data_IF_560252387545
#
_entry.id   IF_560252387545
#
_cell.length_a   1.000
_cell.length_b   1.000
_cell.length_c   1.000
_cell.angle_alpha   90.00
_cell.angle_beta   90.00
_cell.angle_gamma   90.00
#
_symmetry.space_group_name_H-M   'P 1'
#
loop_
_entity.id
_entity.type
_entity.pdbx_description
1 polymer ?
#
# COMPACT_ATOMS: atom_id res chain seq x y z
N UNK A 1 -23.48 -27.10 40.05
CA UNK A 1 -22.56 -27.57 40.85
C UNK A 1 -21.37 -28.34 40.09
N UNK A 2 -20.27 -28.03 39.62
CA UNK A 2 -19.23 -28.74 39.12
C UNK A 2 -18.09 -27.80 38.91
N UNK A 3 -16.83 -27.90 39.69
CA UNK A 3 -15.38 -26.80 40.24
C UNK A 3 -15.04 -26.26 38.52
N UNK A 4 -14.58 -25.56 38.33
CA UNK A 4 -13.70 -25.08 39.15
C UNK A 4 -12.01 -25.39 39.19
N UNK A 5 -11.53 -25.22 37.59
CA UNK A 5 -9.87 -25.10 37.30
C UNK A 5 -9.51 -23.91 36.79
N UNK A 6 -8.95 -22.91 37.70
CA UNK A 6 -7.80 -21.52 37.44
C UNK A 6 -6.75 -22.10 37.10
N UNK A 7 -6.25 -22.33 34.86
CA UNK A 7 -4.71 -21.96 35.47
C UNK A 7 -4.33 -20.96 35.64
N UNK A 8 -3.31 -20.73 37.00
CA UNK A 8 -2.70 -19.11 36.84
C UNK A 8 -1.38 -19.37 35.97
N UNK A 9 -1.35 -18.62 34.63
CA UNK A 9 0.22 -18.69 34.66
C UNK A 9 1.31 -17.06 35.02
N UNK A 10 2.36 -17.36 35.54
CA UNK A 10 2.69 -16.51 35.81
C UNK A 10 3.95 -16.17 34.91
N UNK A 11 3.54 -14.99 34.13
CA UNK A 11 4.70 -14.83 33.43
C UNK A 11 5.84 -13.80 33.99
N UNK A 12 7.15 -14.50 34.07
CA UNK A 12 8.45 -13.98 34.65
C UNK A 12 8.83 -13.28 33.46
N UNK A 13 8.64 -12.00 32.98
CA UNK A 13 9.04 -11.02 32.32
C UNK A 13 10.66 -10.26 32.40
N UNK A 14 11.95 -11.04 32.24
CA UNK A 14 13.50 -10.60 32.66
C UNK A 14 13.52 -9.61 32.08
N UNK A 15 14.22 -8.31 33.20
CA UNK A 15 14.82 -6.99 32.35
C UNK A 15 16.13 -7.46 31.79
N UNK A 16 16.50 -6.90 30.37
CA UNK A 16 17.81 -6.85 29.95
C UNK A 16 18.05 -5.87 29.17
N UNK A 17 18.97 -5.89 29.96
CA UNK A 17 19.34 -4.23 29.62
C UNK A 17 20.35 -3.95 28.64
N UNK A 18 20.11 -4.20 26.92
CA UNK A 18 20.73 -4.36 26.46
C UNK A 18 21.69 -2.31 25.83
N UNK A 19 23.12 -2.38 26.04
CA UNK A 19 23.91 -1.01 26.04
C UNK A 19 23.81 -0.58 24.67
N UNK A 20 23.22 0.03 24.16
CA UNK A 20 22.98 0.76 22.72
C UNK A 20 24.79 1.70 22.52
N UNK A 21 25.58 1.69 22.40
CA UNK A 21 26.85 2.27 21.83
C UNK A 21 26.58 2.86 21.02
N UNK A 22 26.85 4.21 20.47
CA UNK A 22 26.72 5.09 19.51
C UNK A 22 27.62 4.50 17.78
N UNK A 23 26.84 4.04 17.03
CA UNK A 23 28.24 3.91 15.52
C UNK A 23 28.43 5.24 15.27
N UNK A 24 29.26 5.74 15.90
CA UNK A 24 30.37 6.82 15.27
C UNK A 24 31.57 5.58 14.11
N UNK A 25 31.49 5.60 13.51
CA UNK A 25 32.28 4.47 12.40
C UNK A 25 33.12 6.12 11.61
N UNK A 26 33.88 6.63 12.69
CA UNK A 26 34.81 7.95 11.73
C UNK A 26 35.35 6.52 10.86
N UNK A 27 35.25 7.42 8.95
CA UNK A 27 35.92 6.76 8.04
C UNK A 27 37.45 7.71 8.18
N UNK A 28 37.81 7.21 8.71
CA UNK A 28 39.62 7.86 8.34
C UNK A 28 39.82 8.39 7.04
N UNK A 29 40.51 9.39 6.89
CA UNK A 29 40.98 10.26 6.37
C UNK A 29 42.14 9.78 6.36
N UNK A 30 42.77 9.21 4.81
CA UNK A 30 43.94 8.59 4.51
C UNK A 30 44.57 9.92 3.94
N UNK A 31 46.13 10.25 5.15
CA UNK A 31 46.66 11.29 4.80
C UNK A 31 47.69 10.31 4.39
N UNK A 32 48.14 10.85 2.85
CA UNK A 32 49.47 9.69 2.37
C UNK A 32 50.88 10.54 2.92
N UNK A 33 50.45 11.82 3.65
CA UNK A 33 51.97 12.05 3.88
C UNK A 33 52.64 11.91 5.48
N UNK A 34 51.82 10.95 5.92
CA UNK A 34 52.10 10.43 7.35
C UNK A 34 52.99 9.37 7.75
N UNK A 35 53.66 9.78 8.63
CA UNK A 35 55.31 8.78 8.68
C UNK A 35 55.06 7.40 8.34
N UNK A 36 54.07 7.34 8.45
CA UNK A 36 53.58 5.13 8.84
C UNK A 36 52.38 5.08 8.12
N UNK A 37 51.94 5.54 7.18
CA UNK A 37 50.31 5.15 6.10
C UNK A 37 50.14 3.77 6.68
N UNK A 38 48.67 3.75 6.84
CA UNK A 38 47.97 2.67 7.30
C UNK A 38 47.45 1.79 5.94
N UNK A 39 47.81 0.33 6.49
CA UNK A 39 47.79 -0.43 4.89
C UNK A 39 46.71 -0.66 4.46
N UNK A 40 46.11 0.13 4.72
CA UNK A 40 44.76 0.45 3.62
C UNK A 40 44.81 1.40 2.06
N UNK A 41 45.58 2.38 2.78
CA UNK A 41 46.23 3.02 1.25
C UNK A 41 47.03 2.65 0.75
N UNK A 42 47.50 1.20 0.35
CA UNK A 42 48.69 1.08 -0.15
C UNK A 42 48.65 0.67 -1.75
N UNK A 43 47.19 0.82 -2.08
CA UNK A 43 46.48 0.97 -3.78
C UNK A 43 47.01 2.13 -4.36
N UNK A 44 47.32 3.13 -3.90
CA UNK A 44 47.18 4.81 -4.57
C UNK A 44 48.64 5.28 -4.54
N UNK A 45 49.46 4.50 -3.73
CA UNK A 45 50.99 4.81 -3.47
C UNK A 45 51.65 3.86 -4.98
N UNK A 46 51.14 3.57 -5.86
CA UNK A 46 51.79 2.82 -7.22
C UNK A 46 51.88 3.44 -8.38
N UNK A 47 52.28 4.56 -8.61
CA UNK A 47 52.15 5.25 -9.79
C UNK A 47 52.91 6.67 -9.96
N UNK A 48 54.28 6.70 -9.57
CA UNK A 48 54.99 7.82 -9.56
C UNK A 48 56.52 6.90 -9.82
N UNK A 49 56.25 6.73 -11.70
CA UNK A 49 57.94 7.43 -11.61
C UNK A 49 58.90 6.50 -12.35
N UNK A 50 59.44 6.24 -13.33
CA UNK A 50 60.76 6.17 -14.01
C UNK A 50 60.69 6.22 -15.01
N UNK A 51 61.18 7.75 -15.52
CA UNK A 51 61.50 7.93 -16.77
C UNK A 51 63.12 7.83 -16.84
N UNK A 52 63.69 7.18 -17.89
CA UNK A 52 64.82 7.65 -17.98
C UNK A 52 65.69 6.42 -19.08
N UNK A 53 66.15 6.63 -20.04
CA UNK A 53 66.68 5.91 -21.46
C UNK A 53 66.44 5.49 -22.71
N UNK A 54 66.69 6.23 -23.65
CA UNK A 54 67.26 6.48 -25.21
C UNK A 54 67.70 5.29 -25.43
N UNK A 55 67.17 4.05 -26.05
CA UNK A 55 68.35 3.11 -27.31
C UNK A 55 67.56 2.83 -27.85
N UNK A 56 67.60 2.91 -29.53
CA UNK A 56 67.30 2.66 -31.06
C UNK A 56 66.89 1.20 -30.64
N UNK A 57 66.00 0.83 -30.64
CA UNK A 57 65.23 -0.79 -31.40
C UNK A 57 64.69 0.11 -32.86
N UNK A 58 64.95 -0.98 -34.00
CA UNK A 58 64.49 -0.76 -35.11
C UNK A 58 63.15 -1.30 -34.86
N UNK A 59 62.17 0.06 -34.91
CA UNK A 59 60.50 0.11 -35.27
C UNK A 59 60.11 -1.61 -36.60
N UNK A 60 59.50 -2.03 -36.41
CA UNK A 60 59.20 -3.37 -37.07
C UNK A 60 58.06 -2.60 -37.21
N UNK A 61 57.97 -1.93 -38.66
CA UNK A 61 56.93 -1.03 -39.08
C UNK A 61 55.05 -2.17 -38.99
N UNK A 62 54.85 -1.33 -39.33
CA UNK A 62 53.30 -1.98 -39.01
C UNK A 62 53.10 -3.59 -40.01
N UNK A 63 53.25 -4.81 -39.05
CA UNK A 63 53.10 -6.16 -39.60
C UNK A 63 51.41 -5.74 -40.67
N UNK A 64 51.85 -6.48 -41.75
CA UNK A 64 50.82 -6.68 -42.65
C UNK A 64 49.73 -6.84 -41.57
N UNK A 65 49.00 -6.42 -41.41
CA UNK A 65 47.63 -6.88 -40.77
C UNK A 65 47.12 -8.65 -41.10
N UNK A 66 47.41 -9.49 -40.68
CA UNK A 66 47.08 -10.59 -41.01
C UNK A 66 46.19 -10.58 -41.71
N UNK A 67 45.58 -11.21 -43.23
CA UNK A 67 44.66 -11.96 -43.65
C UNK A 67 43.81 -12.45 -42.31
N UNK A 68 43.35 -12.34 -41.40
CA UNK A 68 42.86 -12.80 -40.60
C UNK A 68 41.75 -14.06 -40.77
N UNK A 69 41.89 -14.74 -41.68
CA UNK A 69 40.59 -15.53 -41.94
C UNK A 69 39.51 -15.96 -40.61
N UNK A 70 38.28 -15.54 -40.37
CA UNK A 70 37.12 -15.76 -39.63
C UNK A 70 37.79 -17.06 -38.88
N UNK A 71 37.92 -17.52 -37.32
CA UNK A 71 38.10 -18.79 -37.04
C UNK A 71 36.86 -18.82 -36.09
N UNK A 72 35.70 -17.89 -36.25
CA UNK A 72 34.45 -18.37 -36.00
C UNK A 72 33.23 -18.51 -36.87
N UNK A 73 32.12 -18.33 -36.59
CA UNK A 73 30.98 -18.05 -37.49
C UNK A 73 30.68 -16.83 -38.32
N UNK A 74 30.64 -16.95 -39.64
CA UNK A 74 30.57 -15.91 -40.75
C UNK A 74 29.05 -15.78 -41.13
N UNK A 75 28.96 -14.98 -40.66
CA UNK A 75 27.33 -14.38 -40.42
C UNK A 75 27.00 -13.24 -41.44
N UNK A 76 25.91 -13.35 -42.08
CA UNK A 76 25.53 -12.07 -43.04
C UNK A 76 24.51 -11.30 -42.28
N UNK A 77 25.02 -9.93 -43.16
CA UNK A 77 24.31 -8.70 -43.03
C UNK A 77 22.73 -8.99 -43.26
N UNK A 78 22.30 -8.14 -42.09
CA UNK A 78 20.72 -8.40 -43.19
C UNK A 78 20.03 -8.08 -44.27
N UNK A 79 19.28 -8.89 -44.83
CA UNK A 79 18.41 -8.85 -46.16
C UNK A 79 17.58 -8.20 -46.38
N UNK A 80 16.77 -7.67 -47.10
CA UNK A 80 14.92 -7.77 -47.43
C UNK A 80 14.71 -6.27 -47.11
N UNK A 81 15.04 -5.38 -47.20
CA UNK A 81 14.12 -4.07 -46.58
C UNK A 81 15.06 -3.71 -44.90
N UNK A 82 15.97 -4.39 -44.53
CA UNK A 82 16.20 -4.41 -43.26
C UNK A 82 17.32 -2.98 -42.51
N UNK A 83 16.84 -1.78 -42.95
CA UNK A 83 17.32 -0.74 -42.73
C UNK A 83 17.60 0.16 -41.49
N UNK A 84 16.43 -0.68 -40.69
CA UNK A 84 15.84 -0.21 -39.33
C UNK A 84 16.57 -1.43 -38.68
N UNK A 85 17.40 -2.36 -38.78
CA UNK A 85 17.93 -3.46 -37.71
C UNK A 85 18.96 -3.49 -37.70
N UNK A 86 20.03 -3.71 -36.63
CA UNK A 86 21.48 -3.72 -36.63
C UNK A 86 22.18 -4.58 -37.49
N UNK A 87 23.18 -3.73 -38.02
CA UNK A 87 23.97 -4.66 -39.38
C UNK A 87 25.17 -5.45 -39.02
N UNK A 88 25.16 -5.29 -37.54
CA UNK A 88 26.51 -6.54 -36.56
C UNK A 88 25.49 -7.67 -36.03
N UNK A 89 25.52 -8.88 -36.44
CA UNK A 89 24.97 -9.83 -35.57
C UNK A 89 25.31 -10.00 -34.32
N UNK A 90 24.49 -10.25 -33.53
CA UNK A 90 24.62 -10.65 -31.82
C UNK A 90 24.83 -12.00 -31.33
N UNK A 91 25.49 -12.93 -30.63
CA UNK A 91 25.11 -13.93 -30.36
C UNK A 91 24.08 -13.88 -28.91
N UNK A 92 22.65 -13.91 -29.19
CA UNK A 92 21.95 -14.48 -27.85
C UNK A 92 21.36 -15.77 -27.43
N UNK A 93 21.19 -15.80 -26.38
CA UNK A 93 20.61 -17.30 -25.54
C UNK A 93 19.43 -16.36 -25.05
N UNK A 94 18.45 -17.46 -25.41
CA UNK A 94 16.90 -17.28 -24.90
C UNK A 94 16.39 -18.47 -23.80
N UNK A 95 16.72 -18.51 -22.21
CA UNK A 95 16.28 -19.02 -21.50
C UNK A 95 15.19 -18.42 -20.25
N UNK A 96 15.18 -19.11 -19.34
CA UNK A 96 14.51 -18.90 -18.06
C UNK A 96 15.39 -17.85 -17.42
N UNK A 97 14.93 -16.39 -16.79
CA UNK A 97 15.98 -15.64 -15.88
C UNK A 97 16.59 -15.96 -15.49
N UNK A 98 16.77 -16.90 -14.25
CA UNK A 98 17.23 -17.58 -13.20
C UNK A 98 18.50 -18.47 -14.05
N UNK A 99 18.21 -19.17 -15.15
CA UNK A 99 19.35 -20.21 -15.92
C UNK A 99 19.81 -18.94 -16.78
N UNK A 100 19.69 -17.81 -16.98
CA UNK A 100 20.60 -17.66 -17.75
C UNK A 100 22.29 -17.22 -17.23
N UNK A 101 23.17 -16.89 -18.20
CA UNK A 101 24.81 -17.07 -17.34
C UNK A 101 24.25 -15.12 -16.75
N UNK A 102 25.44 -15.23 -15.39
CA UNK A 102 25.37 -14.16 -14.82
C UNK A 102 26.33 -12.95 -15.65
N UNK A 103 26.91 -13.45 -16.36
CA UNK A 103 27.80 -12.76 -17.71
C UNK A 103 28.03 -13.25 -18.82
N UNK A 104 28.31 -12.31 -19.92
CA UNK A 104 28.43 -13.19 -21.26
C UNK A 104 29.81 -13.96 -21.30
N UNK A 105 30.11 -15.02 -21.56
CA UNK A 105 31.17 -15.82 -22.35
C UNK A 105 31.94 -15.31 -22.60
N UNK A 106 33.26 -15.45 -21.87
CA UNK A 106 34.68 -14.72 -22.57
C UNK A 106 35.21 -15.00 -24.00
N UNK A 107 34.32 -15.41 -24.82
CA UNK A 107 34.56 -15.40 -26.50
C UNK A 107 34.03 -13.71 -27.03
N UNK A 108 32.67 -13.68 -25.60
CA UNK A 108 31.62 -12.59 -26.61
C UNK A 108 31.38 -11.49 -24.87
N UNK A 109 32.92 -11.34 -24.59
CA UNK A 109 32.47 -10.66 -22.84
C UNK A 109 31.79 -9.51 -23.03
N UNK A 110 31.07 -8.64 -24.09
CA UNK A 110 30.40 -7.80 -23.49
C UNK A 110 28.96 -8.25 -23.45
N UNK A 111 28.57 -7.77 -22.07
CA UNK A 111 26.63 -7.75 -22.52
C UNK A 111 26.01 -6.77 -23.30
N UNK A 112 25.59 -6.60 -24.38
CA UNK A 112 24.88 -5.76 -25.00
C UNK A 112 23.79 -5.56 -24.60
N UNK A 113 22.66 -6.30 -24.61
CA UNK A 113 21.37 -6.44 -23.87
C UNK A 113 20.96 -7.34 -22.97
N UNK A 114 20.05 -7.43 -21.84
CA UNK A 114 19.03 -8.12 -20.75
C UNK A 114 18.12 -7.92 -21.03
N UNK A 115 17.34 -8.49 -21.50
CA UNK A 115 15.46 -8.24 -21.24
C UNK A 115 15.07 -9.41 -21.39
N UNK A 116 13.80 -9.60 -21.42
CA UNK A 116 12.49 -10.10 -20.73
C UNK A 116 11.94 -10.12 -21.22
N UNK A 117 10.71 -11.43 -21.39
CA UNK A 117 9.11 -11.76 -22.31
C UNK A 117 8.51 -12.38 -21.43
N UNK A 118 6.96 -12.57 -21.48
CA UNK A 118 6.13 -13.69 -20.95
C UNK A 118 6.16 -13.19 -19.39
N UNK A 119 5.69 -11.94 -19.01
CA UNK A 119 5.36 -10.85 -17.77
C UNK A 119 4.19 -11.60 -17.18
N UNK A 120 4.59 -12.01 -16.00
CA UNK A 120 3.37 -12.41 -15.42
C UNK A 120 3.31 -12.27 -13.70
N UNK A 121 2.42 -10.92 -14.12
CA UNK A 121 2.20 -9.78 -12.86
C UNK A 121 0.38 -10.01 -12.64
N UNK A 122 0.07 -10.58 -11.12
CA UNK A 122 -1.11 -11.04 -10.55
C UNK A 122 -1.55 -9.42 -10.30
N UNK A 123 -2.74 -9.44 -10.12
CA UNK A 123 -3.34 -8.23 -9.51
C UNK A 123 -2.46 -7.79 -7.93
N UNK A 124 -2.96 -6.30 -7.80
CA UNK A 124 -2.15 -6.34 -6.38
C UNK A 124 -2.89 -6.76 -5.31
N UNK A 125 -2.19 -7.20 -4.03
CA UNK A 125 -2.65 -8.20 -2.87
C UNK A 125 -3.39 -6.82 -1.73
N UNK A 126 -4.35 -6.17 -1.73
CA UNK A 126 -5.03 -4.98 -1.44
C UNK A 126 -5.54 -5.13 0.64
N UNK A 127 -4.83 -4.23 1.67
CA UNK A 127 -5.64 -4.87 2.75
C UNK A 127 -6.82 -4.23 2.41
N UNK A 128 -7.25 -5.13 3.45
CA UNK A 128 -9.04 -4.57 3.97
C UNK A 128 -9.45 -3.40 4.48
N UNK A 129 -10.80 -2.63 4.02
CA UNK A 129 -10.72 -1.34 4.33
C UNK A 129 -11.14 -1.49 5.70
N UNK A 130 -11.04 -0.61 6.47
CA UNK A 130 -11.58 -0.55 8.16
C UNK A 130 -11.91 1.29 7.98
N UNK A 131 -13.17 1.31 8.95
CA UNK A 131 -13.73 2.44 9.43
C UNK A 131 -13.35 2.76 10.64
N UNK A 132 -12.92 4.09 11.26
CA UNK A 132 -13.20 4.58 12.42
C UNK A 132 -14.41 4.70 12.98
N UNK A 133 -14.07 4.64 14.75
CA UNK A 133 -15.96 4.77 15.32
C UNK A 133 -16.30 6.44 14.38
N UNK A 134 -17.72 6.29 14.43
CA UNK A 134 -19.04 6.91 13.91
C UNK A 134 -18.43 9.02 14.48
N UNK A 135 -18.04 9.52 13.85
CA UNK A 135 -18.28 10.77 14.84
C UNK A 135 -19.85 11.48 14.47
N UNK A 136 -20.32 12.21 15.89
CA UNK A 136 -21.28 13.14 15.59
C UNK A 136 -21.88 14.20 16.87
N UNK A 137 -22.66 14.79 16.76
CA UNK A 137 -22.94 15.68 17.99
C UNK A 137 -24.61 15.48 18.12
N UNK A 138 -24.90 16.00 19.13
CA UNK A 138 -26.13 15.73 20.16
C UNK A 138 -26.86 17.03 20.62
N UNK A 139 -27.20 17.75 19.71
CA UNK A 139 -27.55 19.36 19.29
C UNK A 139 -28.74 20.02 19.35
N UNK A 140 -29.53 18.25 19.59
CA UNK A 140 -31.33 18.75 19.17
C UNK A 140 -32.08 18.97 20.66
N UNK A 141 -31.31 19.56 21.65
CA UNK A 141 -31.85 19.81 23.33
C UNK A 141 -32.34 18.13 23.87
N UNK A 142 -33.24 19.19 24.68
CA UNK A 142 -33.84 17.68 25.59
C UNK A 142 -34.74 17.56 25.08
N UNK A 143 -35.53 16.30 25.84
CA UNK A 143 -37.36 15.74 24.88
C UNK A 143 -38.04 16.54 24.64
N UNK A 144 -39.02 16.33 23.70
CA UNK A 144 -39.92 17.15 23.32
C UNK A 144 -41.22 17.13 24.25
N UNK A 145 -41.09 15.92 25.00
CA UNK A 145 -41.81 15.85 26.01
C UNK A 145 -41.78 15.50 27.47
N UNK A 146 -42.42 15.83 28.08
CA UNK A 146 -42.04 14.86 29.52
C UNK A 146 -43.19 15.07 30.18
N UNK A 147 -44.21 14.29 30.83
CA UNK A 147 -45.34 14.35 31.57
C UNK A 147 -45.39 13.65 32.86
N UNK A 148 -46.15 14.47 33.67
CA UNK A 148 -46.15 13.29 34.95
C UNK A 148 -47.74 12.92 35.03
N UNK A 149 -47.21 11.38 35.70
CA UNK A 149 -48.71 10.75 35.12
C UNK A 149 -49.00 10.33 36.27
N UNK A 150 -50.17 10.56 36.99
CA UNK A 150 -51.08 9.79 38.01
C UNK A 150 -51.41 7.89 37.91
N UNK A 151 -50.48 7.55 37.65
CA UNK A 151 -50.39 5.55 37.28
C UNK A 151 -49.19 5.81 37.41
N UNK A 152 -49.08 4.43 37.79
CA UNK A 152 -47.14 3.76 37.54
C UNK A 152 -46.91 3.78 36.07
N UNK A 153 -45.62 3.25 35.92
CA UNK A 153 -45.24 3.17 34.00
C UNK A 153 -45.54 1.43 33.63
N UNK A 154 -46.25 0.89 34.11
CA UNK A 154 -47.06 -0.11 34.18
C UNK A 154 -48.73 -0.05 33.26
N UNK A 155 -48.64 1.20 34.48
CA UNK A 155 -50.32 1.41 33.61
C UNK A 155 -50.27 2.14 32.14
N UNK A 156 -51.00 1.70 31.14
CA UNK A 156 -51.40 2.01 29.90
C UNK A 156 -52.08 3.70 29.60
N UNK A 157 -53.01 3.71 30.40
CA UNK A 157 -53.68 4.56 30.55
C UNK A 157 -53.77 5.17 31.73
N UNK A 158 -53.13 6.78 31.85
CA UNK A 158 -53.65 7.12 33.37
C UNK A 158 -53.32 8.91 32.74
N UNK A 159 -53.97 10.09 34.03
CA UNK A 159 -53.78 11.09 33.67
C UNK A 159 -52.74 11.77 33.63
N UNK A 160 -52.37 12.72 32.92
CA UNK A 160 -51.00 13.32 32.54
C UNK A 160 -50.97 14.60 32.56
N UNK A 161 -50.00 15.50 33.28
CA UNK A 161 -49.74 16.70 33.63
C UNK A 161 -48.70 17.18 32.91
N UNK A 162 -48.88 18.34 31.90
CA UNK A 162 -47.64 18.72 30.79
C UNK A 162 -46.26 18.91 31.76
N UNK A 163 -45.27 18.57 31.59
CA UNK A 163 -44.13 18.73 32.95
C UNK A 163 -42.92 19.23 32.17
N UNK A 164 -42.67 19.39 30.23
CA UNK A 164 -41.89 19.82 29.66
C UNK A 164 -41.01 21.37 30.21
N UNK A 165 -40.13 21.58 29.69
CA UNK A 165 -39.79 22.77 30.04
C UNK A 165 -40.49 23.78 29.05
N UNK A 166 -40.33 24.87 29.44
CA UNK A 166 -40.32 26.03 28.38
C UNK A 166 -39.83 26.21 26.64
N UNK A 167 -41.08 27.05 26.38
CA UNK A 167 -40.07 26.95 24.63
C UNK A 167 -38.87 27.56 24.25
N UNK A 168 -37.93 26.39 23.77
CA UNK A 168 -36.79 26.73 23.49
C UNK A 168 -35.87 26.21 24.51
N UNK A 169 -36.14 25.78 25.22
CA UNK A 169 -35.71 25.19 26.51
C UNK A 169 -34.33 24.44 26.26
N UNK A 170 -33.17 24.75 26.94
CA UNK A 170 -31.65 23.73 26.70
C UNK A 170 -31.68 23.09 27.42
N UNK A 171 -32.52 22.37 28.41
CA UNK A 171 -32.19 21.30 29.67
C UNK A 171 -31.29 21.78 30.59
N UNK A 172 -31.39 23.45 30.85
CA UNK A 172 -31.31 23.63 32.25
C UNK A 172 -32.35 23.66 33.12
N UNK A 173 -31.69 23.72 34.60
CA UNK A 173 -32.61 23.89 35.43
C UNK A 173 -33.95 24.93 35.33
N UNK A 174 -35.10 23.96 35.28
CA UNK A 174 -36.39 24.97 35.30
C UNK A 174 -37.39 24.09 36.33
N UNK A 175 -38.02 25.16 36.92
CA UNK A 175 -39.04 24.52 37.94
C UNK A 175 -40.61 24.84 36.56
N UNK A 176 -40.84 25.34 35.53
CA UNK A 176 -41.65 25.86 35.02
C UNK A 176 -42.71 24.14 34.61
N UNK A 177 -44.11 24.49 34.83
CA UNK A 177 -44.83 23.34 35.56
C UNK A 177 -44.54 22.25 36.62
N UNK A 178 -43.93 22.90 37.77
CA UNK A 178 -43.60 22.74 39.09
C UNK A 178 -44.91 21.76 39.38
N UNK A 179 -44.91 20.36 40.25
CA UNK A 179 -46.20 20.02 40.79
C UNK A 179 -45.83 19.76 42.47
N UNK A 180 -46.58 20.51 43.13
CA UNK A 180 -46.79 20.48 44.75
C UNK A 180 -47.07 19.17 45.01
N UNK A 181 -46.74 18.68 46.55
CA UNK A 181 -46.48 17.65 47.36
C UNK A 181 -48.10 17.48 47.00
N UNK A 182 -48.50 16.29 46.99
CA UNK A 182 -49.95 15.76 47.50
C UNK A 182 -50.88 16.25 46.57
N UNK A 183 -50.90 16.80 45.09
CA UNK A 183 -51.60 17.42 44.38
C UNK A 183 -52.54 15.84 43.76
N UNK A 184 -53.70 16.43 43.89
CA UNK A 184 -54.86 15.15 42.92
C UNK A 184 -55.34 15.39 41.76
N UNK A 185 -55.28 14.22 41.34
CA UNK A 185 -55.47 13.78 40.00
C UNK A 185 -56.92 12.87 39.21
N UNK A 186 -57.69 13.45 39.94
CA UNK A 186 -59.30 12.76 39.97
C UNK A 186 -59.20 11.26 41.02
N UNK A 187 -58.97 11.62 42.54
CA UNK A 187 -59.07 11.12 43.67
C UNK A 187 -57.69 10.16 43.69
N UNK A 188 -56.73 10.23 42.82
CA UNK A 188 -55.12 9.79 43.08
C UNK A 188 -54.19 10.95 43.16
N UNK A 189 -53.09 10.89 43.91
CA UNK A 189 -52.14 11.33 43.89
C UNK A 189 -51.50 11.79 41.64
N UNK A 190 -51.08 12.66 41.64
CA UNK A 190 -50.63 13.03 40.45
C UNK A 190 -49.14 12.58 40.13
N UNK A 191 -48.38 12.90 41.00
CA UNK A 191 -46.94 12.40 40.44
C UNK A 191 -46.91 10.80 41.00
N UNK A 192 -47.32 10.05 39.96
CA UNK A 192 -46.68 8.63 40.55
C UNK A 192 -45.58 8.15 39.25
N UNK A 193 -45.81 8.72 38.27
CA UNK A 193 -44.61 8.29 37.42
C UNK A 193 -44.22 9.56 36.30
N UNK A 194 -43.09 9.36 36.39
CA UNK A 194 -42.23 10.43 34.90
C UNK A 194 -42.64 9.90 33.77
N UNK A 195 -43.00 10.05 32.92
CA UNK A 195 -43.01 9.85 31.34
C UNK A 195 -42.33 10.66 30.29
N UNK A 196 -40.87 10.80 29.87
CA UNK A 196 -40.29 11.12 28.54
C UNK A 196 -39.91 10.74 27.53
N UNK A 197 -40.18 11.37 26.22
CA UNK A 197 -39.83 11.29 24.76
C UNK A 197 -38.83 10.97 24.46
N UNK A 198 -38.35 10.02 23.53
CA UNK A 198 -36.76 10.05 23.10
C UNK A 198 -35.95 11.60 23.22
N UNK A 199 -34.82 11.64 23.22
CA UNK A 199 -33.91 12.60 23.04
C UNK A 199 -34.08 12.93 21.41
N UNK A 200 -33.85 13.99 20.93
CA UNK A 200 -33.63 14.09 19.44
C UNK A 200 -32.38 13.16 19.45
N UNK A 201 -32.46 12.53 18.10
CA UNK A 201 -31.56 11.97 17.16
C UNK A 201 -29.93 12.79 17.17
N UNK A 202 -28.97 11.74 17.07
CA UNK A 202 -27.83 12.69 16.84
C UNK A 202 -27.66 13.37 15.14
N UNK A 203 -26.95 14.07 15.13
CA UNK A 203 -26.91 15.21 13.91
C UNK A 203 -25.43 15.39 13.28
N UNK A 204 -25.30 15.45 12.30
CA UNK A 204 -23.87 15.67 11.16
C UNK A 204 -23.10 14.69 11.60
N UNK A 205 -23.61 12.99 11.11
CA UNK A 205 -23.06 11.64 11.68
C UNK A 205 -22.34 11.28 10.61
N UNK A 206 -20.98 11.29 10.75
CA UNK A 206 -19.79 10.56 9.52
C UNK A 206 -18.85 9.84 10.24
N UNK A 207 -18.71 8.79 9.12
CA UNK A 207 -17.16 8.07 9.51
C UNK A 207 -15.90 8.33 8.59
N UNK A 208 -14.86 8.32 9.36
CA UNK A 208 -13.68 8.45 8.48
C UNK A 208 -13.31 7.15 8.08
N UNK A 209 -12.79 6.45 7.19
CA UNK A 209 -11.49 5.60 6.79
C UNK A 209 -10.68 5.46 7.70
N UNK A 210 -9.90 4.50 8.61
CA UNK A 210 -8.73 4.17 9.03
C UNK A 210 -7.52 4.70 7.96
N UNK A 211 -7.72 4.42 6.63
CA UNK A 211 -6.92 4.58 5.76
C UNK A 211 -7.60 4.62 4.53
N UNK A 212 -7.43 5.88 4.50
CA UNK A 212 -7.82 6.90 2.70
C UNK A 212 -7.43 5.71 1.26
N UNK A 213 -6.21 5.18 1.54
CA UNK A 213 -6.00 4.23 0.78
C UNK A 213 -5.18 2.82 1.16
N UNK A 214 -5.41 1.91 1.05
CA UNK A 214 -5.18 0.32 1.76
C UNK A 214 -3.98 0.42 1.07
N UNK A 215 -3.06 -0.62 2.28
CA UNK A 215 -1.63 -0.57 1.60
C UNK A 215 -1.48 -1.96 0.74
N UNK A 216 -0.67 -1.76 -0.03
CA UNK A 216 -0.99 -3.48 -0.24
C UNK A 216 0.76 -3.68 -1.28
N UNK A 217 0.94 -5.15 -1.55
CA UNK A 217 2.31 -5.67 -2.40
C UNK A 217 1.40 -5.69 -3.70
N UNK A 218 2.43 -5.25 -4.33
CA UNK A 218 2.54 -6.64 -5.87
C UNK A 218 3.84 -7.24 -5.81
N UNK A 219 3.46 -8.54 -6.63
CA UNK A 219 4.52 -9.75 -7.49
C UNK A 219 4.40 -9.12 -8.90
N UNK A 220 5.59 -9.66 -8.79
CA UNK A 220 6.14 -10.00 -10.79
C UNK A 220 7.12 -11.00 -10.96
N UNK A 221 6.99 -11.83 -12.55
CA UNK A 221 8.15 -12.60 -13.19
C UNK A 221 8.08 -12.30 -14.25
N UNK A 222 9.47 -12.07 -14.81
CA UNK A 222 9.16 -12.40 -16.35
C UNK A 222 10.10 -14.22 -16.64
N UNK A 223 8.90 -14.98 -17.29
CA UNK A 223 9.19 -16.02 -17.39
C UNK A 223 10.77 -16.64 -18.47
N UNK A 224 10.42 -15.65 -19.53
CA UNK A 224 11.83 -15.61 -20.78
C UNK A 224 12.82 -14.85 -19.92
N UNK A 225 14.10 -15.00 -20.52
CA UNK A 225 15.20 -13.62 -20.57
C UNK A 225 15.89 -13.98 -21.60
N UNK A 226 16.49 -12.62 -22.35
CA UNK A 226 17.50 -13.09 -23.36
C UNK A 226 18.58 -12.31 -22.86
N UNK A 227 19.66 -12.85 -23.28
CA UNK A 227 21.06 -12.30 -23.05
C UNK A 227 21.65 -12.13 -23.88
N UNK A 228 22.45 -10.64 -24.77
CA UNK A 228 22.72 -10.81 -25.96
C UNK A 228 24.10 -10.25 -25.34
N UNK A 229 24.98 -11.23 -25.99
CA UNK A 229 26.90 -10.95 -26.38
C UNK A 229 27.51 -10.42 -27.24
N UNK A 230 28.49 -9.93 -27.30
CA UNK A 230 29.07 -9.48 -28.57
C UNK A 230 30.66 -9.26 -27.89
N UNK A 231 31.70 -9.78 -28.79
CA UNK A 231 32.75 -9.69 -29.14
C UNK A 231 33.61 -8.17 -29.53
N UNK A 232 34.84 -7.87 -28.99
CA UNK A 232 35.38 -6.54 -29.05
C UNK A 232 35.71 -5.88 -30.47
N UNK A 233 35.72 -7.21 -31.54
CA UNK A 233 35.90 -6.96 -33.06
C UNK A 233 34.97 -7.29 -33.88
N UNK A 234 34.90 -5.92 -34.69
CA UNK A 234 33.86 -6.09 -35.98
C UNK A 234 34.84 -6.18 -36.92
N UNK A 235 35.62 -7.41 -37.30
CA UNK A 235 36.32 -8.04 -38.11
C UNK A 235 35.64 -8.39 -39.38
N UNK A 236 35.55 -7.92 -40.08
CA UNK A 236 34.95 -8.19 -42.01
C UNK A 236 35.70 -9.02 -42.57
N UNK A 237 36.54 -9.73 -41.59
CA UNK A 237 37.53 -11.00 -42.27
C UNK A 237 36.95 -12.33 -42.83
N UNK A 238 35.88 -12.09 -43.19
CA UNK A 238 35.16 -13.34 -43.64
C UNK A 238 35.54 -13.33 -45.49
N UNK A 239 36.44 -13.12 -45.85
CA UNK A 239 36.84 -13.47 -47.13
C UNK A 239 35.81 -12.38 -48.04
N UNK A 240 35.81 -12.23 -49.18
CA UNK A 240 35.53 -11.54 -50.53
C UNK A 240 34.36 -12.34 -51.16
N UNK A 241 32.87 -11.81 -50.61
CA UNK A 241 32.02 -12.81 -50.84
C UNK A 241 31.08 -11.56 -51.49
N UNK A 242 30.19 -11.96 -52.50
CA UNK A 242 29.36 -11.20 -53.18
C UNK A 242 27.89 -10.26 -51.80
N UNK A 243 27.99 -10.93 -50.57
CA UNK A 243 27.35 -10.37 -49.88
C UNK A 243 28.13 -10.32 -48.29
N UNK A 244 28.40 -9.25 -48.04
CA UNK A 244 28.57 -8.52 -46.47
C UNK A 244 28.46 -9.18 -45.55
N UNK A 245 29.37 -10.17 -45.12
CA UNK A 245 29.46 -10.79 -43.95
C UNK A 245 30.33 -10.51 -42.44
N UNK A 246 29.69 -10.40 -41.18
CA UNK A 246 30.46 -10.00 -40.06
C UNK A 246 30.84 -11.34 -39.47
N UNK A 247 32.41 -11.67 -38.75
CA UNK A 247 32.54 -12.57 -38.35
C UNK A 247 31.90 -12.38 -36.83
N UNK A 248 31.14 -13.34 -36.46
CA UNK A 248 30.72 -13.50 -34.84
C UNK A 248 31.06 -14.65 -34.31
N UNK A 249 31.68 -14.33 -33.14
CA UNK A 249 32.42 -14.97 -32.26
C UNK A 249 31.36 -15.81 -31.37
N UNK A 250 31.32 -17.20 -31.63
CA UNK A 250 30.25 -18.17 -31.59
C UNK A 250 30.69 -18.73 -29.54
N UNK A 251 29.51 -18.69 -29.09
CA UNK A 251 29.64 -19.18 -27.63
C UNK A 251 29.08 -20.62 -27.57
N UNK A 252 28.75 -21.19 -28.12
CA UNK A 252 28.25 -22.19 -28.25
C UNK A 252 26.92 -23.04 -28.44
N UNK A 253 26.25 -23.79 -28.35
CA UNK A 253 25.11 -24.55 -29.15
C UNK A 253 23.88 -23.66 -28.41
N UNK A 254 23.82 -22.91 -27.20
CA UNK A 254 22.73 -22.44 -26.50
C UNK A 254 22.40 -21.14 -27.14
N UNK A 255 23.39 -20.53 -27.99
CA UNK A 255 23.42 -19.28 -28.76
C UNK A 255 22.78 -19.55 -30.19
N UNK A 256 22.09 -18.26 -30.61
CA UNK A 256 21.74 -17.99 -31.67
C UNK A 256 22.19 -16.51 -32.19
N UNK A 257 22.33 -16.75 -33.61
CA UNK A 257 22.78 -14.74 -33.92
C UNK A 257 21.79 -14.12 -34.47
N UNK A 258 21.55 -13.35 -34.20
CA UNK A 258 20.30 -12.70 -33.96
C UNK A 258 20.66 -10.67 -34.42
N UNK A 259 19.72 -10.25 -35.06
CA UNK A 259 19.66 -9.16 -35.32
C UNK A 259 18.42 -8.43 -34.34
N UNK A 260 19.03 -7.03 -34.24
CA UNK A 260 17.64 -6.37 -33.40
C UNK A 260 17.20 -4.96 -33.72
N UNK A 261 16.37 -4.80 -33.32
CA UNK A 261 16.31 -3.31 -33.24
C UNK A 261 14.96 -2.78 -32.55
N UNK A 262 15.18 -1.63 -32.57
CA UNK A 262 14.14 -0.58 -31.23
C UNK A 262 12.82 -1.12 -31.90
N UNK A 263 12.04 -0.75 -30.62
CA UNK A 263 10.23 -1.02 -30.72
C UNK A 263 10.15 -2.67 -31.25
N UNK A 264 8.68 -2.84 -31.54
CA UNK A 264 8.25 -3.92 -32.15
C UNK A 264 8.06 -3.40 -33.40
N UNK A 265 8.74 -5.13 -34.05
CA UNK A 265 9.81 -4.66 -35.31
C UNK A 265 8.53 -5.87 -36.55
N UNK A 266 8.38 -5.65 -37.16
CA UNK A 266 8.08 -6.82 -38.33
C UNK A 266 7.91 -6.23 -39.83
N UNK A 267 8.22 -6.90 -40.54
CA UNK A 267 9.12 -7.93 -40.61
C UNK A 267 10.38 -8.61 -40.11
N UNK A 268 10.94 -9.66 -39.94
CA UNK A 268 12.33 -9.90 -39.72
C UNK A 268 12.80 -9.91 -40.98
N UNK A 269 14.24 -9.44 -41.30
CA UNK A 269 14.55 -9.67 -42.22
C UNK A 269 14.90 -10.82 -42.90
N UNK A 270 15.36 -11.15 -44.06
CA UNK A 270 15.38 -12.96 -44.75
C UNK A 270 15.51 -13.77 -44.71
N UNK A 271 17.10 -13.10 -43.52
CA UNK A 271 18.16 -14.29 -43.61
C UNK A 271 17.78 -14.40 -41.73
N UNK A 272 17.23 -13.68 -41.26
CA UNK A 272 17.21 -14.03 -40.02
C UNK A 272 15.17 -14.02 -39.58
N UNK A 273 14.77 -15.00 -40.35
CA UNK A 273 13.58 -15.66 -40.11
C UNK A 273 13.27 -16.80 -39.16
N UNK A 274 14.77 -17.37 -38.58
CA UNK A 274 14.23 -18.51 -37.90
C UNK A 274 13.31 -18.51 -36.46
N UNK A 275 13.77 -17.31 -35.96
CA UNK A 275 12.87 -16.82 -34.83
C UNK A 275 13.20 -15.23 -34.23
N UNK A 276 11.36 -15.22 -33.79
CA UNK A 276 11.05 -13.92 -33.49
C UNK A 276 11.21 -13.69 -31.86
N UNK A 277 11.89 -12.75 -31.29
CA UNK A 277 11.48 -12.52 -29.63
C UNK A 277 11.12 -10.92 -29.40
N UNK A 278 9.95 -10.46 -29.14
CA UNK A 278 9.42 -9.11 -28.63
C UNK A 278 10.17 -8.54 -27.00
N UNK A 279 11.68 -8.30 -26.78
CA UNK A 279 11.71 -8.69 -25.70
C UNK A 279 11.76 -7.16 -24.88
N UNK A 280 11.48 -6.98 -23.83
CA UNK A 280 11.87 -5.84 -22.53
C UNK A 280 12.43 -5.49 -21.51
N UNK A 281 12.54 -4.77 -21.10
CA UNK A 281 13.52 -4.29 -20.06
C UNK A 281 12.94 -5.08 -19.02
N UNK A 282 13.46 -5.21 -17.61
CA UNK A 282 13.26 -5.99 -16.19
C UNK A 282 12.25 -5.37 -15.67
N UNK A 283 12.18 -3.68 -15.92
CA UNK A 283 10.95 -3.15 -14.83
C UNK A 283 9.80 -2.55 -16.13
N UNK A 284 8.41 -3.40 -15.80
CA UNK A 284 7.55 -3.37 -16.58
C UNK A 284 6.60 -1.66 -16.07
N UNK A 285 5.89 -1.40 -16.97
CA UNK A 285 4.85 -0.45 -16.92
C UNK A 285 4.04 -0.65 -15.75
N UNK A 286 4.25 -0.24 -14.83
CA UNK A 286 2.91 -0.90 -13.09
C UNK A 286 1.80 0.19 -12.84
N UNK A 287 0.30 0.06 -13.15
CA UNK A 287 -0.13 0.72 -12.60
C UNK A 287 -1.08 0.43 -11.54
N UNK A 288 -0.78 -0.94 -11.08
CA UNK A 288 -1.81 -1.81 -10.04
C UNK A 288 -1.56 -0.68 -8.73
N UNK A 289 -2.72 -1.11 -8.30
CA UNK A 289 -2.67 -0.41 -6.62
C UNK A 289 -4.32 -1.14 -6.04
N UNK A 290 -4.35 0.00 -5.36
CA UNK A 290 -5.95 -0.26 -4.80
C UNK A 290 -7.01 0.68 -4.79
N UNK A 291 -8.53 0.51 -5.04
CA UNK A 291 -9.14 1.48 -5.12
C UNK A 291 -9.19 2.20 -3.17
N UNK A 292 -9.47 3.48 -3.10
CA UNK A 292 -9.39 3.91 -1.87
C UNK A 292 -10.75 3.52 -1.62
N UNK A 293 -10.55 3.55 0.30
CA UNK A 293 -11.31 2.86 1.37
C UNK A 293 -12.62 4.03 1.25
N UNK A 294 -14.11 3.64 1.72
CA UNK A 294 -15.07 4.02 1.67
C UNK A 294 -15.55 3.69 2.87
N UNK A 295 -16.52 4.96 3.63
CA UNK A 295 -17.12 3.92 4.58
C UNK A 295 -18.53 5.12 4.85
N UNK A 296 -19.56 4.01 4.94
CA UNK A 296 -21.04 4.14 4.75
C UNK A 296 -21.36 5.08 6.01
N UNK A 297 -22.77 5.63 5.72
CA UNK A 297 -23.38 6.13 6.95
C UNK A 297 -23.14 5.08 8.34
N UNK A 298 -23.19 5.85 9.59
CA UNK A 298 -23.31 5.32 10.49
C UNK A 298 -24.72 4.44 10.89
N UNK A 299 -24.71 2.96 11.65
CA UNK A 299 -25.33 2.43 11.72
C UNK A 299 -25.16 2.37 13.79
N UNK A 300 -26.82 2.34 14.78
CA UNK A 300 -26.88 1.95 15.98
C UNK A 300 -26.07 3.07 16.49
N UNK A 301 -25.59 4.56 16.31
CA UNK A 301 -25.28 5.94 17.01
C UNK A 301 -26.82 6.34 17.60
N UNK A 302 -26.34 7.02 18.83
CA UNK A 302 -27.19 7.42 19.76
C UNK A 302 -26.83 8.60 20.76
N UNK A 303 -27.39 9.62 21.11
CA UNK A 303 -27.52 10.67 22.03
C UNK A 303 -27.74 9.91 23.37
N UNK A 304 -27.15 9.98 24.38
CA UNK A 304 -27.24 9.63 25.66
C UNK A 304 -27.46 10.82 26.46
N UNK A 305 -28.18 10.98 27.88
CA UNK A 305 -28.07 11.51 28.87
C UNK A 305 -28.84 11.58 30.02
N UNK A 306 -29.15 12.59 30.88
CA UNK A 306 -29.56 12.56 32.43
C UNK A 306 -30.77 13.04 32.48
N UNK A 307 -32.04 12.75 32.72
CA UNK A 307 -33.05 13.16 33.47
C UNK A 307 -33.05 13.49 34.79
N UNK A 308 -32.28 14.54 35.62
CA UNK A 308 -32.80 15.25 36.28
C UNK A 308 -34.06 15.49 37.40
N UNK A 309 -34.74 15.13 38.68
CA UNK A 309 -35.98 15.92 39.31
C UNK A 309 -35.32 15.95 40.48
N UNK A 310 -36.24 17.12 41.23
CA UNK A 310 -36.13 18.25 42.27
C UNK A 310 -37.05 18.24 42.87
N UNK A 311 -37.01 18.38 44.31
CA UNK A 311 -37.86 18.61 45.11
C UNK A 311 -38.46 20.33 45.29
N UNK A 312 -37.42 20.86 45.01
CA UNK A 312 -37.36 22.30 45.14
C UNK A 312 -37.15 22.99 43.41
N UNK A 313 -37.54 24.00 43.92
CA UNK A 313 -37.67 25.01 42.22
C UNK A 313 -36.47 25.57 41.52
N UNK A 314 -35.08 25.33 42.42
CA UNK A 314 -34.06 25.71 42.39
C UNK A 314 -32.89 24.90 42.02
N UNK A 315 -33.25 23.04 41.72
CA UNK A 315 -32.40 22.40 41.67
C UNK A 315 -31.66 21.84 42.64
N UNK A 316 -31.55 22.34 43.62
CA UNK A 316 -30.23 22.11 44.68
C UNK A 316 -30.91 20.54 45.80
N UNK A 317 -32.22 20.02 45.57
CA UNK A 317 -32.92 18.73 46.49
C UNK A 317 -32.96 18.19 45.34
N UNK A 318 -32.05 16.85 44.59
CA UNK A 318 -32.53 15.85 43.34
C UNK A 318 -32.88 14.65 44.16
N UNK A 319 -34.01 14.04 43.79
CA UNK A 319 -34.29 12.86 44.30
C UNK A 319 -34.48 11.86 43.40
N UNK A 320 -34.16 12.32 42.01
CA UNK A 320 -34.18 11.18 40.83
C UNK A 320 -33.63 11.51 39.53
N UNK A 321 -32.31 10.85 39.51
CA UNK A 321 -31.69 10.76 38.30
C UNK A 321 -31.26 9.73 37.22
N UNK A 322 -32.37 9.87 36.37
CA UNK A 322 -32.68 8.47 35.38
C UNK A 322 -31.72 8.53 33.75
N UNK A 323 -31.69 7.69 33.45
CA UNK A 323 -30.93 7.55 32.21
C UNK A 323 -31.37 7.92 31.13
N UNK A 324 -31.40 8.84 29.87
CA UNK A 324 -32.50 8.84 29.14
C UNK A 324 -31.69 8.75 27.69
N UNK A 325 -32.12 8.36 26.29
CA UNK A 325 -31.91 8.23 25.28
C UNK A 325 -32.73 8.59 23.77
N UNK A 326 -32.12 8.60 22.75
CA UNK A 326 -32.61 8.85 21.20
C UNK A 326 -32.79 7.94 20.80
N UNK A 327 -32.84 6.49 21.43
CA UNK A 327 -33.48 5.48 20.78
C UNK A 327 -35.15 4.67 21.54
N UNK A 328 -35.05 5.78 22.31
CA UNK A 328 -36.40 5.23 23.44
C UNK A 328 -36.97 5.81 24.06
N UNK A 329 -38.62 5.80 24.55
CA UNK A 329 -39.23 6.74 25.41
C UNK A 329 -38.69 6.34 26.82
N UNK A 330 -38.36 6.97 27.49
CA UNK A 330 -38.31 6.62 29.46
C UNK A 330 -39.30 6.68 29.85
N UNK A 331 -39.83 5.99 31.23
CA UNK A 331 -40.91 5.82 32.29
C UNK A 331 -39.66 5.92 33.55
N UNK A 332 -40.01 6.41 34.74
CA UNK A 332 -39.49 6.21 35.98
C UNK A 332 -40.68 6.76 37.11
N UNK A 333 -41.37 5.27 38.12
CA UNK A 333 -42.10 5.53 38.90
C UNK A 333 -41.49 6.65 40.14
N UNK A 334 -42.31 7.28 40.63
CA UNK A 334 -41.99 8.12 41.84
C UNK A 334 -42.25 7.66 42.85
N UNK A 335 -41.39 7.73 44.04
CA UNK A 335 -41.39 7.26 45.29
C UNK A 335 -40.90 8.38 46.21
N UNK A 336 -41.92 8.36 47.26
CA UNK A 336 -43.20 7.92 47.47
C UNK A 336 -44.36 8.51 46.18
N UNK A 337 -45.40 7.91 46.03
CA UNK A 337 -46.33 8.72 45.02
C UNK A 337 -47.04 9.86 46.07
N UNK A 338 -47.41 10.86 45.24
CA UNK A 338 -47.81 12.22 45.39
C UNK A 338 -46.48 13.22 46.10
N UNK A 339 -44.97 12.95 46.01
CA UNK A 339 -43.87 13.29 46.22
C UNK A 339 -44.09 14.87 45.32
N UNK A 340 -43.59 15.70 46.14
CA UNK A 340 -43.32 17.12 45.29
C UNK A 340 -42.44 16.78 43.70
N UNK A 341 -42.27 18.05 42.64
CA UNK A 341 -41.79 17.62 42.12
C UNK A 341 -41.62 19.45 41.24
N UNK A 342 -40.30 20.11 41.99
CA UNK A 342 -40.51 20.97 41.82
C UNK A 342 -39.45 21.75 40.85
N UNK A 343 -38.46 21.17 40.08
CA UNK A 343 -37.96 20.96 39.08
C UNK A 343 -37.24 20.07 37.98
N UNK A 344 -36.64 20.22 37.14
CA UNK A 344 -36.23 19.19 36.10
C UNK A 344 -34.89 19.94 35.70
N UNK A 345 -34.32 19.06 34.97
CA UNK A 345 -32.72 19.26 34.35
C UNK A 345 -32.54 18.47 33.53
N UNK A 346 -32.30 18.32 31.90
CA UNK A 346 -31.63 17.52 31.03
C UNK A 346 -30.08 17.51 30.93
N UNK A 347 -28.98 16.87 31.41
CA UNK A 347 -27.51 16.83 31.91
C UNK A 347 -26.97 15.86 31.04
N UNK A 348 -25.82 16.22 30.77
CA UNK A 348 -24.70 14.99 30.62
C UNK A 348 -25.23 14.50 29.06
N UNK A 349 -25.73 15.46 28.43
CA UNK A 349 -25.89 14.79 26.65
C UNK A 349 -24.80 14.43 26.25
N UNK A 350 -24.53 13.41 26.04
CA UNK A 350 -23.36 12.92 25.36
C UNK A 350 -23.85 12.49 23.72
N UNK A 351 -22.58 12.21 22.84
CA UNK A 351 -22.68 11.21 21.56
C UNK A 351 -22.26 9.85 21.33
N UNK A 352 -23.14 8.62 21.49
CA UNK A 352 -22.44 7.61 21.36
C UNK A 352 -22.25 6.76 19.89
N UNK A 353 -20.88 6.31 19.78
CA UNK A 353 -20.24 6.09 18.46
C UNK A 353 -21.36 5.02 17.84
N UNK A 354 -21.71 5.02 16.55
CA UNK A 354 -22.28 3.68 15.68
C UNK A 354 -20.84 3.01 15.25
N UNK A 355 -21.41 2.11 14.16
CA UNK A 355 -20.21 1.45 13.45
C UNK A 355 -21.08 1.53 11.88
N UNK A 356 -19.89 1.65 11.35
CA UNK A 356 -19.77 2.16 9.62
C UNK A 356 -19.43 0.72 9.21
N UNK A 357 -20.32 0.75 7.79
CA UNK A 357 -20.36 -0.59 6.68
C UNK A 357 -18.54 0.43 5.91
N UNK A 358 -17.64 -0.71 5.59
CA UNK A 358 -16.53 -0.33 5.27
C UNK A 358 -16.90 -0.68 3.42
N UNK A 359 -16.14 0.04 2.32
CA UNK A 359 -16.42 -0.61 1.18
C UNK A 359 -14.97 0.03 0.17
N UNK A 360 -14.81 -0.16 -0.43
CA UNK A 360 -13.06 0.19 -1.40
C UNK A 360 -12.23 -1.14 -1.14
N UNK A 361 -11.05 -0.89 -1.49
CA UNK A 361 -9.74 -1.58 -1.84
C UNK A 361 -9.52 -2.92 -2.81
N UNK A 362 -10.50 -2.62 -3.62
CA UNK A 362 -10.66 -3.45 -4.29
C UNK A 362 -9.69 -3.13 -5.06
N UNK A 363 -8.58 -4.13 -5.74
CA UNK A 363 -7.09 -3.87 -6.99
C UNK A 363 -7.40 -3.39 -8.01
N UNK A 364 -6.80 -2.65 -8.49
CA UNK A 364 -7.01 -2.16 -9.83
C UNK A 364 -6.12 -1.50 -10.18
N UNK A 365 -5.79 -1.27 -11.59
CA UNK A 365 -4.54 -1.52 -12.63
C UNK A 365 -3.69 -2.84 -13.04
N UNK A 366 -3.08 -2.98 -13.33
CA UNK A 366 -2.29 -3.86 -14.01
C UNK A 366 -0.44 -3.62 -15.07
N UNK A 367 0.34 -4.67 -14.52
CA UNK A 367 1.60 -4.54 -14.91
C UNK A 367 1.57 -4.76 -16.44
N UNK A 368 2.39 -4.32 -17.25
CA UNK A 368 2.42 -4.46 -18.58
C UNK A 368 3.86 -4.55 -19.32
N UNK A 369 4.32 -5.07 -20.28
CA UNK A 369 5.52 -4.43 -20.75
C UNK A 369 5.66 -3.35 -21.80
N UNK A 370 6.70 -2.19 -21.69
CA UNK A 370 6.77 -1.04 -22.17
C UNK A 370 7.26 -1.79 -23.84
N UNK A 371 6.37 -1.53 -24.60
CA UNK A 371 6.63 -1.30 -26.39
C UNK A 371 7.67 -0.19 -26.38
N UNK A 372 7.83 0.81 -26.23
CA UNK A 372 8.33 1.77 -26.38
C UNK A 372 9.73 1.53 -26.22
N UNK A 373 9.94 0.79 -25.50
CA UNK A 373 11.38 0.53 -25.28
C UNK A 373 11.89 -1.24 -25.68
N UNK A 374 10.67 -2.08 -25.84
CA UNK A 374 11.10 -3.06 -26.52
C UNK A 374 12.59 -3.16 -27.40
N UNK A 375 12.51 -4.13 -27.21
CA UNK A 375 13.97 -4.65 -28.67
C UNK A 375 13.36 -5.96 -29.19
N UNK A 376 13.16 -6.12 -30.36
CA UNK A 376 13.04 -7.15 -31.39
C UNK A 376 13.87 -7.94 -31.65
N UNK A 377 14.41 -9.21 -31.00
CA UNK A 377 14.99 -10.00 -32.26
C UNK A 377 14.68 -10.46 -32.82
N UNK A 378 15.35 -10.58 -34.10
CA UNK A 378 15.30 -11.59 -35.39
C UNK A 378 16.30 -12.61 -35.59
N UNK A 379 16.43 -14.05 -35.53
CA UNK A 379 17.34 -14.84 -35.21
C UNK A 379 17.29 -15.31 -36.33
N UNK A 380 18.86 -16.03 -36.76
CA UNK A 380 18.77 -17.42 -37.57
C UNK A 380 19.79 -18.27 -36.53
N UNK A 381 19.58 -19.80 -36.89
CA UNK A 381 20.30 -20.78 -36.77
C UNK A 381 21.86 -20.57 -36.17
N UNK A 382 22.51 -21.03 -35.00
CA UNK A 382 24.02 -21.19 -35.18
C UNK A 382 24.22 -22.11 -35.99
N UNK A 383 25.58 -22.54 -36.20
CA UNK A 383 25.88 -23.63 -36.95
C UNK A 383 26.27 -24.67 -36.42
N UNK A 384 26.18 -25.10 -34.90
CA UNK A 384 25.58 -26.17 -34.43
C UNK A 384 24.53 -26.89 -34.07
N UNK A 385 22.98 -26.27 -34.70
CA UNK A 385 22.32 -26.34 -34.93
C UNK A 385 21.88 -27.42 -36.36
N UNK A 386 22.46 -28.35 -36.68
CA UNK A 386 22.12 -29.17 -37.90
C UNK A 386 20.92 -29.76 -37.67
N UNK A 387 20.01 -29.71 -38.56
CA UNK A 387 19.10 -30.60 -38.61
C UNK A 387 19.06 -32.09 -39.19
#
# INVERSE_FOLDING_TARGET
MRLSKHWFLLIISTLSAACSAPDTYLRGECDPEALFPDKFCSPELGDAGTDAGDADTPNPGPTPQSMGTCMDACVPVPSGGAGYWSEVPVSVRFDKPEALPKFCPSSVPNEKFRLFDELVAPPAECEACACEPSEGTCEGGPPQSIEIRAGTCFESVAATLPFSGPAGWDGSCTSTNALPAGASCGGEFCAQSVRISPLPGPTSESCAPMNATPSFTTTREWKLGALACMANTNDDTCGESAIKRYCVADPGPDYLYCVHGQGVLEPCPDNYNHERHEMYPEEPLDDRGCEACECGAPVGSACMGSLRLYDDAVCSSEFENSSISSVGEKCTDIHPPGRAIGAKAVTGVTYVHGTCSSSGGAPKGLASPNKISAITFCCRRSHWIVE
#
